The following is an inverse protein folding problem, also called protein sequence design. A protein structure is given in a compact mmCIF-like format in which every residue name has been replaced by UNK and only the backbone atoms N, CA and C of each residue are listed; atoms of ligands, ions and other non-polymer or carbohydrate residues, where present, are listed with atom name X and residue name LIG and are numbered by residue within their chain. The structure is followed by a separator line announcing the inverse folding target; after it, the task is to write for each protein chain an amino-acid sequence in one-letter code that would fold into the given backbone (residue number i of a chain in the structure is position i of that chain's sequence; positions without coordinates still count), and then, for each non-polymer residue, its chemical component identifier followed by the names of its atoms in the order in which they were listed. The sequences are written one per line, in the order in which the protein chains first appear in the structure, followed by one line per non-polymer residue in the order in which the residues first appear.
data_IF_270949437784
#
_entry.id   IF_270949437784
#
_cell.length_a   1.000
_cell.length_b   1.000
_cell.length_c   1.000
_cell.angle_alpha   90.00
_cell.angle_beta   90.00
_cell.angle_gamma   90.00
#
_symmetry.space_group_name_H-M   'P 1'
#
loop_
_entity.id
_entity.type
_entity.pdbx_description
1 polymer ?
2 non-polymer ?
3 non-polymer ?
4 non-polymer ?
5 water ?
#
# COMPACT_ATOMS: atom_id res chain seq x y z
N UNK A 4 17.69 -11.11 9.75
CA UNK A 4 18.59 -10.06 9.18
C UNK A 4 17.91 -8.68 9.12
N UNK A 5 16.73 -8.61 8.52
CA UNK A 5 15.94 -7.38 8.53
C UNK A 5 15.10 -7.34 9.82
N UNK A 6 15.79 -7.15 10.94
CA UNK A 6 15.18 -7.35 12.26
C UNK A 6 14.00 -6.43 12.61
N UNK A 7 13.90 -5.28 11.92
CA UNK A 7 12.86 -4.29 12.23
C UNK A 7 11.46 -4.66 11.70
N UNK A 8 11.41 -5.66 10.83
CA UNK A 8 10.17 -6.16 10.25
C UNK A 8 9.23 -6.76 11.28
N UNK A 9 9.82 -7.41 12.29
CA UNK A 9 9.07 -8.24 13.22
C UNK A 9 7.89 -7.55 13.88
N UNK A 10 8.13 -6.35 14.39
CA UNK A 10 7.09 -5.64 15.12
C UNK A 10 5.92 -5.29 14.19
N UNK A 11 6.22 -4.90 12.96
CA UNK A 11 5.16 -4.59 12.00
C UNK A 11 4.34 -5.81 11.60
N UNK A 12 5.03 -6.91 11.32
CA UNK A 12 4.35 -8.18 11.02
C UNK A 12 3.44 -8.61 12.17
N UNK A 13 3.90 -8.42 13.41
CA UNK A 13 3.12 -8.76 14.60
C UNK A 13 1.84 -7.93 14.68
N UNK A 14 1.94 -6.64 14.36
CA UNK A 14 0.74 -5.78 14.36
C UNK A 14 -0.24 -6.25 13.28
N UNK A 15 0.27 -6.60 12.12
CA UNK A 15 -0.58 -7.13 11.03
C UNK A 15 -1.29 -8.39 11.50
N UNK A 16 -0.54 -9.27 12.14
CA UNK A 16 -1.05 -10.57 12.56
C UNK A 16 -2.22 -10.45 13.53
N UNK A 17 -2.23 -9.41 14.36
CA UNK A 17 -3.32 -9.19 15.33
C UNK A 17 -4.66 -9.00 14.63
N UNK A 18 -4.66 -8.23 13.54
CA UNK A 18 -5.89 -8.05 12.75
C UNK A 18 -6.22 -9.35 12.00
N UNK A 19 -5.21 -9.98 11.43
CA UNK A 19 -5.40 -11.23 10.68
C UNK A 19 -6.01 -12.35 11.55
N UNK A 20 -5.69 -12.34 12.85
CA UNK A 20 -6.18 -13.36 13.78
C UNK A 20 -7.59 -13.07 14.30
N UNK A 21 -8.09 -11.87 14.03
CA UNK A 21 -9.39 -11.45 14.53
C UNK A 21 -10.54 -11.80 13.59
N UNK A 22 -11.58 -12.40 14.15
CA UNK A 22 -12.78 -12.72 13.38
C UNK A 22 -14.02 -12.34 14.20
N UNK A 23 -14.22 -11.04 14.40
CA UNK A 23 -15.22 -10.58 15.37
C UNK A 23 -16.65 -10.87 14.95
N UNK A 24 -16.86 -11.08 13.65
CA UNK A 24 -18.20 -11.36 13.13
C UNK A 24 -18.42 -12.86 12.89
N UNK A 25 -17.45 -13.67 13.29
CA UNK A 25 -17.48 -15.13 13.07
C UNK A 25 -17.84 -15.43 11.63
N UNK A 26 -17.13 -14.77 10.72
CA UNK A 26 -17.50 -14.76 9.30
C UNK A 26 -16.64 -15.65 8.42
N UNK A 27 -15.60 -16.27 8.99
CA UNK A 27 -14.61 -17.00 8.18
C UNK A 27 -15.24 -17.98 7.19
N UNK A 28 -16.08 -18.88 7.69
CA UNK A 28 -16.70 -19.92 6.86
C UNK A 28 -17.63 -19.34 5.81
N UNK A 29 -18.20 -18.18 6.13
CA UNK A 29 -19.12 -17.50 5.24
C UNK A 29 -18.38 -16.79 4.11
N UNK A 30 -17.35 -16.03 4.45
CA UNK A 30 -16.63 -15.30 3.41
C UNK A 30 -15.99 -16.28 2.41
N UNK A 31 -15.59 -17.47 2.88
CA UNK A 31 -14.99 -18.48 2.01
C UNK A 31 -15.95 -18.95 0.91
N UNK A 32 -17.25 -18.68 1.08
CA UNK A 32 -18.26 -19.06 0.08
C UNK A 32 -18.40 -18.01 -1.02
N UNK A 33 -17.77 -16.84 -0.81
CA UNK A 33 -17.93 -15.75 -1.76
C UNK A 33 -17.42 -16.06 -3.20
N UNK A 34 -16.19 -16.62 -3.35
CA UNK A 34 -15.69 -16.98 -4.68
C UNK A 34 -16.67 -17.79 -5.54
N UNK A 35 -17.32 -18.78 -4.95
CA UNK A 35 -18.32 -19.59 -5.66
C UNK A 35 -19.47 -18.73 -6.17
N UNK A 36 -19.97 -17.85 -5.31
CA UNK A 36 -21.06 -16.96 -5.70
C UNK A 36 -20.62 -15.97 -6.78
N UNK A 37 -19.40 -15.47 -6.68
CA UNK A 37 -18.86 -14.62 -7.75
C UNK A 37 -18.77 -15.34 -9.10
N UNK A 38 -18.27 -16.58 -9.08
CA UNK A 38 -18.19 -17.40 -10.29
C UNK A 38 -19.58 -17.62 -10.93
N UNK A 39 -20.59 -17.77 -10.08
CA UNK A 39 -21.98 -17.93 -10.51
C UNK A 39 -22.66 -16.58 -10.83
N UNK A 40 -21.95 -15.47 -10.63
CA UNK A 40 -22.53 -14.13 -10.84
C UNK A 40 -23.88 -13.99 -10.10
N UNK A 41 -23.93 -14.52 -8.89
CA UNK A 41 -25.17 -14.64 -8.12
C UNK A 41 -25.31 -13.43 -7.18
N UNK A 42 -25.81 -12.32 -7.72
CA UNK A 42 -25.88 -11.07 -6.94
C UNK A 42 -26.81 -11.17 -5.73
N UNK A 43 -28.05 -11.69 -5.91
CA UNK A 43 -28.90 -11.88 -4.74
C UNK A 43 -28.24 -12.77 -3.67
N UNK A 44 -27.54 -13.81 -4.11
CA UNK A 44 -26.82 -14.71 -3.21
C UNK A 44 -25.73 -13.99 -2.44
N UNK A 45 -24.99 -13.13 -3.12
CA UNK A 45 -23.90 -12.36 -2.48
C UNK A 45 -24.46 -11.47 -1.38
N UNK A 46 -25.53 -10.75 -1.69
CA UNK A 46 -26.21 -9.92 -0.68
C UNK A 46 -26.69 -10.79 0.49
N UNK A 47 -27.31 -11.92 0.17
CA UNK A 47 -27.84 -12.84 1.18
C UNK A 47 -26.76 -13.33 2.13
N UNK A 48 -25.61 -13.65 1.57
CA UNK A 48 -24.49 -14.17 2.35
C UNK A 48 -23.97 -13.07 3.29
N UNK A 49 -23.84 -11.85 2.76
CA UNK A 49 -23.40 -10.72 3.59
C UNK A 49 -24.37 -10.46 4.74
N UNK A 50 -25.66 -10.52 4.46
CA UNK A 50 -26.68 -10.24 5.48
C UNK A 50 -26.69 -11.30 6.60
N UNK A 51 -26.04 -12.44 6.36
CA UNK A 51 -25.89 -13.44 7.41
C UNK A 51 -24.96 -13.01 8.54
N UNK A 52 -24.04 -12.07 8.28
CA UNK A 52 -23.12 -11.63 9.34
C UNK A 52 -22.97 -10.11 9.52
N UNK A 53 -23.59 -9.33 8.64
CA UNK A 53 -23.53 -7.87 8.73
C UNK A 53 -24.26 -7.39 10.00
N UNK A 54 -23.58 -6.61 10.86
CA UNK A 54 -24.25 -6.07 12.07
C UNK A 54 -25.46 -5.20 11.72
N UNK A 55 -26.55 -5.36 12.46
CA UNK A 55 -27.78 -4.60 12.17
C UNK A 55 -28.17 -3.67 13.30
N UNK A 56 -27.47 -3.80 14.42
CA UNK A 56 -27.73 -2.98 15.59
C UNK A 56 -26.46 -2.25 16.00
N UNK A 57 -25.70 -1.81 15.00
CA UNK A 57 -24.45 -1.12 15.24
C UNK A 57 -23.32 -2.06 15.66
N UNK A 58 -22.19 -1.47 16.02
CA UNK A 58 -21.00 -2.23 16.39
C UNK A 58 -21.01 -2.56 17.88
N UNK A 59 -20.64 -3.80 18.26
CA UNK A 59 -20.43 -4.18 19.66
C UNK A 59 -19.53 -3.17 20.38
N UNK A 60 -19.97 -2.73 21.56
CA UNK A 60 -19.29 -1.65 22.28
C UNK A 60 -17.85 -1.97 22.68
N UNK A 61 -17.54 -3.25 22.84
CA UNK A 61 -16.21 -3.67 23.28
C UNK A 61 -15.12 -3.66 22.22
N UNK A 62 -15.50 -3.46 20.95
CA UNK A 62 -14.55 -3.47 19.84
C UNK A 62 -13.55 -2.33 19.91
N UNK A 63 -12.31 -2.62 19.52
CA UNK A 63 -11.28 -1.60 19.32
C UNK A 63 -10.89 -1.57 17.85
N UNK A 64 -9.73 -1.00 17.56
CA UNK A 64 -9.24 -0.91 16.19
C UNK A 64 -9.18 -2.28 15.52
N UNK A 65 -8.67 -3.28 16.24
CA UNK A 65 -8.44 -4.61 15.65
C UNK A 65 -9.75 -5.24 15.16
N UNK A 66 -10.76 -5.28 16.01
CA UNK A 66 -12.04 -5.86 15.63
C UNK A 66 -12.70 -5.07 14.49
N UNK A 67 -12.67 -3.73 14.57
CA UNK A 67 -13.28 -2.91 13.52
C UNK A 67 -12.61 -3.13 12.16
N UNK A 68 -11.27 -3.22 12.16
CA UNK A 68 -10.52 -3.41 10.92
C UNK A 68 -10.80 -4.80 10.34
N UNK A 69 -10.88 -5.80 11.22
CA UNK A 69 -11.19 -7.18 10.80
C UNK A 69 -12.62 -7.28 10.25
N UNK A 70 -13.56 -6.56 10.87
CA UNK A 70 -14.94 -6.51 10.35
C UNK A 70 -14.98 -5.86 8.97
N UNK A 71 -14.23 -4.76 8.79
CA UNK A 71 -14.19 -4.06 7.51
C UNK A 71 -13.59 -4.97 6.44
N UNK A 72 -12.57 -5.76 6.81
CA UNK A 72 -12.01 -6.74 5.88
C UNK A 72 -13.10 -7.69 5.38
N UNK A 73 -13.84 -8.28 6.31
CA UNK A 73 -14.79 -9.33 5.96
C UNK A 73 -16.01 -8.83 5.18
N UNK A 74 -16.56 -7.69 5.61
CA UNK A 74 -17.60 -6.99 4.83
C UNK A 74 -17.01 -6.54 3.49
N UNK A 75 -15.77 -6.05 3.53
CA UNK A 75 -15.09 -5.46 2.37
C UNK A 75 -15.06 -6.29 1.10
N UNK A 76 -14.82 -7.60 1.23
CA UNK A 76 -14.76 -8.45 0.03
C UNK A 76 -16.09 -8.45 -0.71
N UNK A 77 -17.18 -8.28 0.04
CA UNK A 77 -18.51 -8.15 -0.57
C UNK A 77 -18.71 -6.86 -1.32
N UNK A 78 -18.04 -5.79 -0.87
CA UNK A 78 -18.13 -4.49 -1.54
C UNK A 78 -17.55 -4.53 -2.95
N UNK A 79 -16.30 -4.96 -3.05
CA UNK A 79 -15.65 -5.08 -4.36
C UNK A 79 -16.41 -6.04 -5.26
N UNK A 80 -16.97 -7.09 -4.67
CA UNK A 80 -17.69 -8.10 -5.43
C UNK A 80 -18.97 -7.53 -6.04
N UNK A 81 -19.76 -6.84 -5.23
CA UNK A 81 -21.03 -6.29 -5.74
C UNK A 81 -20.77 -5.29 -6.85
N UNK A 82 -19.77 -4.43 -6.67
CA UNK A 82 -19.40 -3.48 -7.70
C UNK A 82 -18.94 -4.18 -8.99
N UNK A 83 -18.20 -5.28 -8.84
CA UNK A 83 -17.70 -6.06 -9.98
C UNK A 83 -18.86 -6.48 -10.89
N UNK A 84 -19.99 -6.81 -10.28
CA UNK A 84 -21.20 -7.22 -11.01
C UNK A 84 -22.10 -6.02 -11.39
N UNK A 85 -21.59 -4.81 -11.18
CA UNK A 85 -22.29 -3.62 -11.69
C UNK A 85 -23.25 -2.96 -10.73
N UNK A 86 -23.09 -3.22 -9.42
CA UNK A 86 -23.99 -2.65 -8.41
C UNK A 86 -23.26 -1.90 -7.32
N UNK A 87 -23.76 -0.70 -6.97
CA UNK A 87 -23.24 0.00 -5.81
C UNK A 87 -23.69 -0.74 -4.55
N UNK A 88 -22.74 -1.26 -3.76
CA UNK A 88 -23.10 -2.06 -2.58
C UNK A 88 -24.06 -1.33 -1.64
N UNK A 89 -23.84 -0.03 -1.47
CA UNK A 89 -24.68 0.77 -0.56
C UNK A 89 -26.13 0.88 -1.07
N UNK A 90 -26.30 0.72 -2.37
CA UNK A 90 -27.62 0.80 -2.99
C UNK A 90 -28.41 -0.51 -2.90
N UNK A 91 -27.71 -1.64 -2.79
CA UNK A 91 -28.40 -2.94 -2.82
C UNK A 91 -28.40 -3.68 -1.48
N UNK A 92 -27.63 -3.19 -0.52
CA UNK A 92 -27.56 -3.82 0.80
C UNK A 92 -28.11 -2.87 1.86
N UNK A 93 -29.33 -3.14 2.36
CA UNK A 93 -29.98 -2.21 3.29
C UNK A 93 -29.21 -2.14 4.60
N UNK A 94 -28.99 -0.93 5.10
CA UNK A 94 -28.28 -0.75 6.37
C UNK A 94 -26.77 -0.89 6.30
N UNK A 95 -26.23 -1.09 5.10
CA UNK A 95 -24.79 -1.31 4.97
C UNK A 95 -23.99 -0.02 5.19
N UNK A 96 -24.46 1.07 4.61
CA UNK A 96 -23.71 2.31 4.62
C UNK A 96 -23.44 2.80 6.05
N UNK A 97 -24.46 2.81 6.93
CA UNK A 97 -24.17 3.22 8.32
C UNK A 97 -23.09 2.37 9.00
N UNK A 98 -23.07 1.06 8.73
CA UNK A 98 -22.06 0.16 9.28
C UNK A 98 -20.68 0.56 8.74
N UNK A 99 -20.58 0.76 7.43
CA UNK A 99 -19.30 1.19 6.82
C UNK A 99 -18.79 2.50 7.43
N UNK A 100 -19.67 3.48 7.58
CA UNK A 100 -19.32 4.77 8.20
C UNK A 100 -18.89 4.60 9.66
N UNK A 101 -19.57 3.72 10.39
CA UNK A 101 -19.18 3.40 11.77
C UNK A 101 -17.79 2.76 11.85
N UNK A 102 -17.51 1.85 10.91
CA UNK A 102 -16.21 1.18 10.88
C UNK A 102 -15.10 2.16 10.48
N UNK A 103 -15.42 3.09 9.57
CA UNK A 103 -14.47 4.13 9.19
C UNK A 103 -14.10 4.94 10.41
N UNK A 104 -15.11 5.30 11.22
CA UNK A 104 -14.94 6.06 12.45
C UNK A 104 -14.01 5.33 13.42
N UNK A 105 -14.25 4.03 13.58
CA UNK A 105 -13.53 3.20 14.55
C UNK A 105 -12.06 2.96 14.18
N UNK A 106 -11.75 3.05 12.87
CA UNK A 106 -10.40 2.78 12.39
C UNK A 106 -9.65 4.02 11.87
N UNK A 107 -10.36 5.14 11.71
CA UNK A 107 -9.79 6.35 11.07
C UNK A 107 -9.22 6.04 9.67
N UNK A 108 -9.97 5.25 8.92
CA UNK A 108 -9.64 4.88 7.55
C UNK A 108 -10.90 5.04 6.69
N UNK A 109 -10.78 4.92 5.35
CA UNK A 109 -11.98 5.11 4.52
C UNK A 109 -13.08 4.06 4.83
N UNK A 110 -14.35 4.35 4.47
CA UNK A 110 -15.47 3.43 4.73
C UNK A 110 -15.58 2.29 3.71
N UNK A 111 -14.45 1.67 3.38
CA UNK A 111 -14.46 0.45 2.58
C UNK A 111 -13.14 -0.29 2.82
N UNK A 112 -12.99 -1.43 2.16
CA UNK A 112 -11.76 -2.24 2.27
C UNK A 112 -10.62 -1.56 1.53
N UNK A 113 -9.42 -1.65 2.10
CA UNK A 113 -8.22 -1.13 1.48
C UNK A 113 -7.20 -2.27 1.29
N UNK A 114 -6.07 -1.94 0.67
CA UNK A 114 -4.98 -2.89 0.52
C UNK A 114 -4.64 -3.62 1.84
N UNK A 115 -4.58 -2.86 2.93
CA UNK A 115 -4.23 -3.45 4.25
C UNK A 115 -5.18 -4.58 4.58
N UNK A 116 -6.48 -4.32 4.43
CA UNK A 116 -7.50 -5.30 4.80
C UNK A 116 -7.37 -6.61 4.02
N UNK A 117 -7.04 -6.51 2.74
CA UNK A 117 -7.10 -7.68 1.87
C UNK A 117 -5.77 -8.43 1.82
N UNK A 118 -4.72 -7.82 2.36
CA UNK A 118 -3.38 -8.41 2.33
C UNK A 118 -2.87 -8.79 3.73
N UNK A 119 -2.18 -7.85 4.39
CA UNK A 119 -1.50 -8.16 5.66
C UNK A 119 -2.46 -8.35 6.83
N UNK A 120 -3.67 -7.79 6.73
CA UNK A 120 -4.71 -8.04 7.76
C UNK A 120 -5.61 -9.24 7.44
N UNK A 121 -5.27 -9.98 6.40
CA UNK A 121 -6.06 -11.10 5.92
C UNK A 121 -5.28 -12.38 6.27
N UNK A 122 -5.91 -13.34 6.98
CA UNK A 122 -5.12 -14.53 7.38
C UNK A 122 -4.57 -15.30 6.17
N UNK A 123 -3.49 -16.03 6.37
CA UNK A 123 -2.76 -16.65 5.26
C UNK A 123 -3.19 -18.10 4.97
N UNK A 124 -3.84 -18.75 5.93
CA UNK A 124 -4.15 -20.17 5.78
C UNK A 124 -5.24 -20.39 4.74
N UNK A 125 -5.14 -21.54 4.07
CA UNK A 125 -6.09 -21.94 3.05
C UNK A 125 -7.52 -21.99 3.59
N UNK A 126 -7.68 -22.42 4.83
CA UNK A 126 -9.04 -22.49 5.39
C UNK A 126 -9.50 -21.18 6.03
N UNK A 127 -8.77 -20.09 5.79
CA UNK A 127 -9.10 -18.81 6.43
C UNK A 127 -8.96 -17.59 5.51
N UNK A 128 -8.06 -17.65 4.54
CA UNK A 128 -7.77 -16.51 3.69
C UNK A 128 -9.01 -16.08 2.90
N UNK A 129 -9.39 -14.82 3.08
CA UNK A 129 -10.51 -14.22 2.31
C UNK A 129 -10.03 -13.85 0.92
N UNK A 130 -10.93 -13.97 -0.07
CA UNK A 130 -10.60 -13.73 -1.47
C UNK A 130 -11.83 -13.31 -2.25
N UNK A 131 -11.66 -12.47 -3.28
CA UNK A 131 -12.78 -12.17 -4.16
C UNK A 131 -13.10 -13.37 -5.06
N UNK A 132 -12.05 -13.98 -5.63
CA UNK A 132 -12.21 -14.95 -6.73
C UNK A 132 -11.84 -16.39 -6.38
N UNK A 133 -11.05 -16.56 -5.32
CA UNK A 133 -10.50 -17.89 -5.01
C UNK A 133 -9.42 -18.37 -5.98
N UNK A 134 -9.03 -17.50 -6.93
CA UNK A 134 -8.08 -17.92 -7.97
C UNK A 134 -6.65 -17.92 -7.43
N UNK A 135 -5.81 -18.84 -7.93
CA UNK A 135 -4.42 -18.87 -7.48
C UNK A 135 -3.68 -17.55 -7.77
N UNK A 136 -3.97 -16.94 -8.92
CA UNK A 136 -3.40 -15.63 -9.26
C UNK A 136 -3.71 -14.53 -8.24
N UNK A 137 -4.91 -14.57 -7.65
CA UNK A 137 -5.23 -13.62 -6.59
C UNK A 137 -4.38 -13.93 -5.34
N UNK A 138 -4.22 -15.22 -5.04
CA UNK A 138 -3.41 -15.60 -3.88
C UNK A 138 -1.98 -15.10 -4.07
N UNK A 139 -1.47 -15.22 -5.29
CA UNK A 139 -0.14 -14.71 -5.61
C UNK A 139 -0.05 -13.19 -5.51
N UNK A 140 -1.11 -12.51 -5.95
CA UNK A 140 -1.19 -11.06 -5.86
C UNK A 140 -1.07 -10.62 -4.41
N UNK A 141 -1.83 -11.26 -3.54
CA UNK A 141 -1.78 -10.92 -2.12
C UNK A 141 -0.40 -11.24 -1.55
N UNK A 142 0.16 -12.38 -1.92
CA UNK A 142 1.51 -12.76 -1.44
C UNK A 142 2.54 -11.70 -1.83
N UNK A 143 2.44 -11.16 -3.04
CA UNK A 143 3.41 -10.18 -3.51
C UNK A 143 3.47 -8.96 -2.59
N UNK A 144 2.32 -8.56 -2.07
CA UNK A 144 2.28 -7.42 -1.15
C UNK A 144 2.82 -7.80 0.23
N UNK A 145 2.45 -8.98 0.69
CA UNK A 145 2.93 -9.49 1.97
C UNK A 145 4.46 -9.58 2.07
N UNK A 146 5.11 -9.85 0.94
CA UNK A 146 6.57 -9.90 0.88
C UNK A 146 7.22 -8.61 1.37
N UNK A 147 6.63 -7.45 1.03
CA UNK A 147 7.29 -6.15 1.28
C UNK A 147 6.60 -5.15 2.22
N UNK A 148 5.33 -5.37 2.56
CA UNK A 148 4.62 -4.36 3.38
C UNK A 148 5.32 -4.02 4.70
N UNK A 149 5.65 -5.04 5.50
CA UNK A 149 6.32 -4.78 6.80
C UNK A 149 7.69 -4.11 6.61
N UNK A 150 8.43 -4.55 5.60
CA UNK A 150 9.73 -3.96 5.27
C UNK A 150 9.58 -2.50 4.89
N UNK A 151 8.53 -2.19 4.14
CA UNK A 151 8.28 -0.81 3.72
C UNK A 151 7.97 0.07 4.94
N UNK A 152 7.13 -0.44 5.84
CA UNK A 152 6.81 0.28 7.07
C UNK A 152 8.06 0.56 7.89
N UNK A 153 8.95 -0.43 7.99
CA UNK A 153 10.23 -0.23 8.64
C UNK A 153 11.04 0.84 7.91
N UNK A 154 10.99 0.81 6.57
CA UNK A 154 11.72 1.76 5.74
C UNK A 154 11.23 3.18 5.95
N UNK A 155 9.92 3.35 6.18
CA UNK A 155 9.38 4.69 6.45
C UNK A 155 10.00 5.24 7.73
N UNK A 156 10.02 4.42 8.77
CA UNK A 156 10.67 4.76 10.04
C UNK A 156 12.13 5.14 9.86
N UNK A 157 12.86 4.35 9.06
CA UNK A 157 14.28 4.61 8.81
C UNK A 157 14.49 5.92 8.07
N UNK A 158 13.59 6.23 7.15
CA UNK A 158 13.69 7.46 6.35
C UNK A 158 13.49 8.70 7.22
N UNK A 159 12.48 8.64 8.09
CA UNK A 159 12.22 9.71 9.07
C UNK A 159 13.42 9.90 10.01
N UNK A 160 14.04 8.79 10.42
CA UNK A 160 15.22 8.89 11.28
C UNK A 160 16.40 9.52 10.57
N UNK A 161 16.59 9.12 9.30
CA UNK A 161 17.71 9.58 8.48
C UNK A 161 17.62 11.09 8.21
N UNK A 162 16.39 11.59 8.13
CA UNK A 162 16.11 13.01 7.89
C UNK A 162 16.88 13.93 8.83
N UNK A 163 16.99 13.51 10.09
CA UNK A 163 17.65 14.31 11.13
C UNK A 163 19.11 13.93 11.37
N UNK A 164 19.66 13.07 10.51
CA UNK A 164 21.06 12.65 10.63
C UNK A 164 21.93 13.49 9.70
N UNK A 165 22.99 14.07 10.29
CA UNK A 165 23.93 14.87 9.53
C UNK A 165 24.70 14.00 8.54
N UNK A 166 24.86 14.52 7.32
CA UNK A 166 25.68 13.91 6.29
C UNK A 166 27.14 13.77 6.74
N UNK A 167 27.57 14.63 7.66
CA UNK A 167 28.93 14.58 8.21
C UNK A 167 29.15 13.38 9.13
N UNK A 168 28.06 12.80 9.61
CA UNK A 168 28.13 11.66 10.52
C UNK A 168 28.24 10.34 9.74
N UNK A 169 29.11 9.42 10.20
CA UNK A 169 29.17 8.07 9.63
C UNK A 169 27.82 7.34 9.67
N UNK A 170 26.95 7.74 10.60
CA UNK A 170 25.59 7.21 10.68
C UNK A 170 24.79 7.39 9.39
N UNK A 171 25.06 8.48 8.66
CA UNK A 171 24.28 8.75 7.46
C UNK A 171 24.41 7.64 6.43
N UNK A 172 25.65 7.25 6.13
CA UNK A 172 25.92 6.16 5.21
C UNK A 172 25.35 4.83 5.73
N UNK A 173 25.54 4.57 7.02
CA UNK A 173 25.05 3.33 7.67
C UNK A 173 23.52 3.20 7.58
N UNK A 174 22.81 4.26 7.97
CA UNK A 174 21.35 4.26 7.92
C UNK A 174 20.82 4.16 6.48
N UNK A 175 21.49 4.83 5.55
CA UNK A 175 21.10 4.76 4.13
C UNK A 175 21.26 3.34 3.59
N UNK A 176 22.37 2.69 3.94
CA UNK A 176 22.61 1.29 3.57
C UNK A 176 21.53 0.39 4.14
N UNK A 177 21.11 0.69 5.36
CA UNK A 177 20.06 -0.06 6.02
C UNK A 177 18.73 0.17 5.32
N UNK A 178 18.45 1.42 4.97
CA UNK A 178 17.22 1.76 4.23
C UNK A 178 17.14 1.01 2.91
N UNK A 179 18.26 0.98 2.19
CA UNK A 179 18.34 0.30 0.89
C UNK A 179 17.91 -1.16 1.02
N UNK A 180 18.39 -1.81 2.07
CA UNK A 180 18.16 -3.23 2.32
C UNK A 180 16.67 -3.52 2.53
N UNK A 181 15.99 -2.66 3.26
CA UNK A 181 14.54 -2.82 3.46
C UNK A 181 13.75 -2.58 2.18
N UNK A 182 14.17 -1.58 1.40
CA UNK A 182 13.50 -1.27 0.14
C UNK A 182 13.66 -2.39 -0.92
N UNK A 183 14.72 -3.19 -0.78
CA UNK A 183 14.95 -4.33 -1.66
C UNK A 183 13.76 -5.31 -1.69
N UNK A 184 13.03 -5.38 -0.58
CA UNK A 184 11.81 -6.19 -0.54
C UNK A 184 10.78 -5.80 -1.61
N UNK A 185 10.71 -4.52 -1.96
CA UNK A 185 9.81 -4.04 -3.01
C UNK A 185 10.17 -4.67 -4.36
N UNK A 186 11.47 -4.81 -4.60
CA UNK A 186 11.98 -5.43 -5.83
C UNK A 186 11.55 -6.89 -5.86
N UNK A 187 11.72 -7.56 -4.73
CA UNK A 187 11.30 -8.96 -4.58
C UNK A 187 9.81 -9.17 -4.86
N UNK A 188 8.97 -8.24 -4.39
CA UNK A 188 7.54 -8.25 -4.68
C UNK A 188 7.24 -8.29 -6.18
N UNK A 189 7.92 -7.43 -6.93
CA UNK A 189 7.67 -7.33 -8.36
C UNK A 189 8.17 -8.58 -9.09
N UNK A 190 9.32 -9.10 -8.66
CA UNK A 190 9.83 -10.33 -9.25
C UNK A 190 8.81 -11.45 -9.08
N UNK A 191 8.28 -11.56 -7.85
CA UNK A 191 7.26 -12.56 -7.52
C UNK A 191 6.01 -12.37 -8.38
N UNK A 192 5.54 -11.13 -8.46
CA UNK A 192 4.32 -10.83 -9.23
C UNK A 192 4.50 -11.15 -10.72
N UNK A 193 5.67 -10.82 -11.25
CA UNK A 193 5.95 -11.06 -12.67
C UNK A 193 5.99 -12.56 -12.98
N UNK A 194 6.54 -13.34 -12.05
CA UNK A 194 6.72 -14.77 -12.22
C UNK A 194 5.42 -15.55 -12.07
N UNK A 195 4.58 -15.14 -11.11
CA UNK A 195 3.48 -15.99 -10.68
C UNK A 195 2.08 -15.57 -11.08
N UNK A 196 1.90 -14.32 -11.47
CA UNK A 196 0.57 -13.84 -11.83
C UNK A 196 0.41 -13.79 -13.35
N UNK A 197 -0.63 -14.46 -13.86
CA UNK A 197 -0.95 -14.38 -15.28
C UNK A 197 -1.49 -12.98 -15.60
N UNK A 198 -0.87 -12.29 -16.57
CA UNK A 198 -1.40 -10.99 -16.98
C UNK A 198 -2.86 -11.07 -17.44
N UNK A 199 -3.20 -12.08 -18.24
CA UNK A 199 -4.57 -12.25 -18.70
C UNK A 199 -5.55 -12.45 -17.55
N UNK A 200 -5.19 -13.34 -16.61
CA UNK A 200 -6.05 -13.57 -15.44
C UNK A 200 -6.17 -12.27 -14.63
N UNK A 201 -5.06 -11.57 -14.42
CA UNK A 201 -5.17 -10.29 -13.69
C UNK A 201 -6.15 -9.35 -14.39
N UNK A 202 -5.92 -9.13 -15.68
CA UNK A 202 -6.67 -8.08 -16.36
C UNK A 202 -8.16 -8.45 -16.52
N UNK A 203 -8.43 -9.70 -16.88
CA UNK A 203 -9.79 -10.14 -17.17
C UNK A 203 -10.56 -10.56 -15.94
N UNK A 204 -9.88 -11.14 -14.95
CA UNK A 204 -10.58 -11.78 -13.82
C UNK A 204 -10.43 -11.09 -12.48
N UNK A 205 -9.30 -10.45 -12.24
CA UNK A 205 -9.04 -9.83 -10.93
C UNK A 205 -9.38 -8.35 -10.91
N UNK A 206 -8.79 -7.61 -11.86
CA UNK A 206 -8.97 -6.16 -12.01
C UNK A 206 -10.43 -5.66 -11.84
N UNK A 207 -11.43 -6.38 -12.40
CA UNK A 207 -12.82 -5.93 -12.20
C UNK A 207 -13.31 -5.85 -10.76
N UNK A 208 -12.61 -6.51 -9.83
CA UNK A 208 -12.99 -6.48 -8.41
C UNK A 208 -12.48 -5.25 -7.63
N UNK A 209 -11.67 -4.43 -8.28
CA UNK A 209 -11.00 -3.32 -7.61
C UNK A 209 -11.53 -1.96 -8.04
N UNK A 210 -12.78 -1.91 -8.48
CA UNK A 210 -13.37 -0.66 -8.95
C UNK A 210 -13.83 0.22 -7.76
N UNK A 211 -13.98 1.53 -7.99
CA UNK A 211 -14.43 2.39 -6.88
C UNK A 211 -15.91 2.18 -6.53
N UNK A 212 -16.26 2.52 -5.29
CA UNK A 212 -17.65 2.49 -4.87
C UNK A 212 -18.01 3.83 -4.23
N UNK A 213 -19.29 4.16 -4.20
CA UNK A 213 -19.76 5.38 -3.58
C UNK A 213 -20.30 5.13 -2.17
N UNK A 214 -19.73 5.87 -1.22
CA UNK A 214 -20.18 5.84 0.17
C UNK A 214 -20.12 7.25 0.72
N UNK A 215 -21.16 7.67 1.45
CA UNK A 215 -21.16 8.99 2.08
C UNK A 215 -21.03 10.14 1.10
N UNK A 216 -21.55 9.96 -0.10
CA UNK A 216 -21.58 11.00 -1.12
C UNK A 216 -20.24 11.28 -1.80
N UNK A 217 -19.32 10.32 -1.73
CA UNK A 217 -18.10 10.41 -2.52
C UNK A 217 -17.63 9.02 -2.95
N UNK A 218 -16.65 9.00 -3.84
CA UNK A 218 -16.15 7.76 -4.44
C UNK A 218 -14.87 7.33 -3.76
N UNK A 219 -14.80 6.06 -3.38
CA UNK A 219 -13.60 5.50 -2.76
C UNK A 219 -13.01 4.43 -3.65
N UNK A 220 -11.72 4.58 -3.95
CA UNK A 220 -10.99 3.65 -4.81
C UNK A 220 -10.90 2.28 -4.19
N UNK A 221 -10.79 1.24 -5.01
CA UNK A 221 -10.69 -0.11 -4.52
C UNK A 221 -9.26 -0.43 -4.08
N UNK A 222 -9.07 -1.61 -3.48
CA UNK A 222 -7.72 -1.97 -3.00
C UNK A 222 -6.72 -2.06 -4.15
N UNK A 223 -5.50 -1.64 -3.88
CA UNK A 223 -4.42 -1.75 -4.85
C UNK A 223 -3.12 -1.50 -4.14
N UNK A 224 -2.03 -2.08 -4.66
CA UNK A 224 -0.72 -1.82 -4.09
C UNK A 224 -0.31 -0.36 -4.26
N UNK A 225 -1.00 0.36 -5.16
CA UNK A 225 -0.85 1.82 -5.23
C UNK A 225 -1.08 2.47 -3.86
N UNK A 226 -1.86 1.82 -2.99
CA UNK A 226 -2.13 2.34 -1.64
C UNK A 226 -0.99 2.09 -0.63
N UNK A 227 0.04 1.35 -1.04
CA UNK A 227 1.20 1.14 -0.18
C UNK A 227 1.83 2.50 0.12
N UNK A 228 2.21 2.74 1.39
CA UNK A 228 2.70 4.07 1.75
C UNK A 228 4.11 4.41 1.23
N UNK A 229 4.52 3.78 0.13
CA UNK A 229 5.77 4.17 -0.52
C UNK A 229 5.78 5.66 -0.88
N UNK A 230 4.64 6.19 -1.33
CA UNK A 230 4.58 7.61 -1.69
C UNK A 230 4.84 8.53 -0.50
N UNK A 231 4.50 8.07 0.71
CA UNK A 231 4.80 8.82 1.93
C UNK A 231 6.31 8.82 2.19
N UNK A 232 6.93 7.64 2.08
CA UNK A 232 8.39 7.51 2.23
C UNK A 232 9.09 8.48 1.28
N UNK A 233 8.67 8.48 0.02
CA UNK A 233 9.36 9.28 -1.00
C UNK A 233 9.03 10.77 -0.91
N UNK A 234 7.88 11.09 -0.33
CA UNK A 234 7.54 12.47 0.03
C UNK A 234 8.65 13.03 0.95
N UNK A 235 8.92 12.31 2.03
CA UNK A 235 10.01 12.65 2.94
C UNK A 235 11.35 12.64 2.21
N UNK A 236 11.60 11.57 1.46
CA UNK A 236 12.92 11.36 0.82
C UNK A 236 13.29 12.41 -0.23
N UNK A 237 12.39 12.66 -1.19
CA UNK A 237 12.70 13.57 -2.30
C UNK A 237 11.57 14.44 -2.81
N UNK A 238 10.32 14.06 -2.53
CA UNK A 238 9.18 14.66 -3.24
C UNK A 238 8.39 15.79 -2.60
N UNK A 239 8.68 16.10 -1.33
CA UNK A 239 7.82 16.99 -0.55
C UNK A 239 7.68 18.40 -1.15
N UNK A 240 8.76 18.89 -1.75
CA UNK A 240 8.79 20.24 -2.32
C UNK A 240 8.70 20.24 -3.85
N UNK A 241 8.26 19.13 -4.43
CA UNK A 241 8.10 19.03 -5.87
C UNK A 241 7.05 20.03 -6.36
N UNK A 242 7.31 20.62 -7.52
CA UNK A 242 6.33 21.53 -8.14
C UNK A 242 5.52 20.82 -9.23
N UNK A 243 5.72 19.50 -9.33
CA UNK A 243 4.98 18.68 -10.28
C UNK A 243 3.55 18.47 -9.77
N UNK A 244 2.63 19.19 -10.40
CA UNK A 244 1.21 19.21 -10.00
C UNK A 244 0.54 17.83 -10.05
N UNK A 245 0.80 17.09 -11.12
CA UNK A 245 0.26 15.75 -11.30
C UNK A 245 0.76 14.79 -10.21
N UNK A 246 2.04 14.91 -9.86
CA UNK A 246 2.64 14.10 -8.80
C UNK A 246 2.03 14.44 -7.44
N UNK A 247 1.91 15.74 -7.17
CA UNK A 247 1.21 16.26 -6.00
C UNK A 247 -0.21 15.67 -5.88
N UNK A 248 -0.94 15.68 -7.00
CA UNK A 248 -2.32 15.18 -7.04
C UNK A 248 -2.39 13.68 -6.78
N UNK A 249 -1.43 12.94 -7.35
CA UNK A 249 -1.29 11.50 -7.10
C UNK A 249 -1.19 11.24 -5.59
N UNK A 250 -0.28 11.93 -4.92
CA UNK A 250 -0.09 11.72 -3.48
C UNK A 250 -1.36 12.07 -2.68
N UNK A 251 -1.99 13.19 -3.00
CA UNK A 251 -3.19 13.62 -2.28
C UNK A 251 -4.37 12.67 -2.50
N UNK A 252 -4.40 12.03 -3.67
CA UNK A 252 -5.42 11.03 -3.99
C UNK A 252 -5.32 9.80 -3.09
N UNK A 253 -4.10 9.34 -2.80
CA UNK A 253 -3.94 8.08 -2.07
C UNK A 253 -3.74 8.26 -0.57
N UNK A 254 -3.41 9.48 -0.17
CA UNK A 254 -3.20 9.81 1.23
C UNK A 254 -4.29 9.27 2.20
N UNK A 255 -5.58 9.43 1.86
CA UNK A 255 -6.63 8.93 2.78
C UNK A 255 -6.60 7.43 3.09
N UNK A 256 -5.95 6.65 2.21
CA UNK A 256 -5.98 5.19 2.25
C UNK A 256 -4.88 4.58 3.11
N UNK A 257 -3.92 5.40 3.54
CA UNK A 257 -2.82 4.87 4.34
C UNK A 257 -3.07 5.05 5.84
N UNK A 258 -2.32 4.35 6.68
CA UNK A 258 -2.55 4.43 8.13
C UNK A 258 -2.45 5.86 8.62
N UNK A 259 -3.24 6.21 9.65
CA UNK A 259 -3.20 7.54 10.28
C UNK A 259 -1.80 8.04 10.58
N UNK A 260 -0.95 7.16 11.12
CA UNK A 260 0.44 7.53 11.45
C UNK A 260 1.19 8.04 10.22
N UNK A 261 0.94 7.42 9.07
CA UNK A 261 1.61 7.85 7.83
C UNK A 261 1.03 9.12 7.22
N UNK A 262 -0.28 9.35 7.42
CA UNK A 262 -0.87 10.61 7.00
C UNK A 262 -0.27 11.75 7.83
N UNK A 263 0.06 11.44 9.08
CA UNK A 263 0.69 12.41 9.98
C UNK A 263 2.13 12.70 9.57
N UNK A 264 2.88 11.66 9.22
CA UNK A 264 4.24 11.81 8.68
C UNK A 264 4.21 12.71 7.45
N UNK A 265 3.27 12.43 6.53
CA UNK A 265 3.12 13.21 5.31
C UNK A 265 2.94 14.69 5.61
N UNK A 266 2.01 14.98 6.53
CA UNK A 266 1.72 16.37 6.95
C UNK A 266 2.94 17.05 7.55
N UNK A 267 3.65 16.32 8.39
CA UNK A 267 4.87 16.80 9.07
C UNK A 267 5.92 17.30 8.09
N UNK A 268 6.02 16.68 6.93
CA UNK A 268 7.09 16.96 5.98
C UNK A 268 6.72 17.82 4.76
N UNK A 269 5.42 18.05 4.56
CA UNK A 269 4.93 18.85 3.42
C UNK A 269 5.48 20.26 3.30
N UNK A 270 5.67 20.94 4.43
CA UNK A 270 6.16 22.31 4.43
C UNK A 270 7.67 22.43 4.60
N UNK A 271 8.37 21.34 4.30
CA UNK A 271 9.81 21.27 4.51
C UNK A 271 10.53 20.82 3.23
N UNK A 272 11.78 21.27 3.05
CA UNK A 272 12.64 20.64 2.05
C UNK A 272 12.73 19.14 2.30
N UNK A 273 12.78 18.35 1.24
CA UNK A 273 12.92 16.91 1.38
C UNK A 273 14.32 16.55 1.85
N UNK A 274 14.47 15.29 2.25
CA UNK A 274 15.75 14.77 2.73
C UNK A 274 16.88 15.05 1.72
N UNK A 275 16.63 14.73 0.45
CA UNK A 275 17.60 14.94 -0.62
C UNK A 275 18.04 16.41 -0.72
N UNK A 276 17.07 17.32 -0.59
CA UNK A 276 17.31 18.76 -0.69
C UNK A 276 18.27 19.21 0.42
N UNK A 277 18.01 18.74 1.64
CA UNK A 277 18.86 19.05 2.78
C UNK A 277 20.26 18.44 2.63
N UNK A 278 20.32 17.18 2.22
CA UNK A 278 21.59 16.46 2.10
C UNK A 278 22.50 17.08 1.05
N UNK A 279 21.93 17.38 -0.12
CA UNK A 279 22.71 18.01 -1.20
C UNK A 279 23.21 19.40 -0.83
N UNK A 280 22.35 20.17 -0.14
CA UNK A 280 22.75 21.48 0.37
C UNK A 280 23.89 21.39 1.37
N UNK A 281 23.83 20.38 2.24
CA UNK A 281 24.89 20.16 3.22
C UNK A 281 26.21 19.79 2.54
N UNK A 282 26.12 18.99 1.45
CA UNK A 282 27.31 18.55 0.70
C UNK A 282 28.03 19.71 0.03
N UNK A 283 27.28 20.67 -0.50
CA UNK A 283 27.86 21.83 -1.17
C UNK A 283 28.52 22.76 -0.18
N UNK A 284 27.97 22.80 1.04
CA UNK A 284 28.50 23.65 2.11
C UNK A 284 29.81 23.08 2.70
N UNK A 285 29.78 21.79 3.02
CA UNK A 285 30.90 21.10 3.68
C UNK A 285 31.97 20.63 2.71
N UNK A 286 31.54 20.12 1.55
CA UNK A 286 32.46 19.63 0.53
C UNK A 286 32.54 18.12 0.51
N UNK A 287 32.79 17.55 -0.68
CA UNK A 287 32.88 16.10 -0.84
C UNK A 287 34.27 15.53 -0.50
N UNK A 288 35.18 16.40 -0.11
CA UNK A 288 36.47 15.96 0.40
C UNK A 288 36.36 15.35 1.80
N UNK A 289 35.27 15.67 2.50
CA UNK A 289 34.89 15.02 3.75
C UNK A 289 34.41 13.61 3.39
N UNK A 290 35.12 12.60 3.89
CA UNK A 290 34.83 11.20 3.54
C UNK A 290 33.42 10.74 3.93
N UNK A 291 32.91 11.30 5.03
CA UNK A 291 31.57 10.96 5.48
C UNK A 291 30.50 11.54 4.55
N UNK A 292 30.78 12.70 3.97
CA UNK A 292 29.90 13.29 2.96
C UNK A 292 29.88 12.40 1.70
N UNK A 293 31.07 12.04 1.21
CA UNK A 293 31.21 11.15 0.05
C UNK A 293 30.47 9.83 0.23
N UNK A 294 30.72 9.15 1.36
CA UNK A 294 30.09 7.87 1.67
C UNK A 294 28.58 8.01 1.85
N UNK A 295 28.17 9.11 2.48
CA UNK A 295 26.76 9.39 2.69
C UNK A 295 26.04 9.53 1.37
N UNK A 296 26.60 10.35 0.47
CA UNK A 296 26.00 10.57 -0.83
C UNK A 296 25.97 9.29 -1.67
N UNK A 297 27.05 8.51 -1.59
CA UNK A 297 27.16 7.25 -2.32
C UNK A 297 26.07 6.26 -1.83
N UNK A 298 25.91 6.17 -0.52
CA UNK A 298 24.89 5.33 0.08
C UNK A 298 23.48 5.79 -0.31
N UNK A 299 23.28 7.11 -0.29
CA UNK A 299 22.00 7.70 -0.71
C UNK A 299 21.69 7.34 -2.16
N UNK A 300 22.71 7.39 -3.03
CA UNK A 300 22.51 7.02 -4.42
C UNK A 300 21.98 5.58 -4.56
N UNK A 301 22.47 4.67 -3.71
CA UNK A 301 22.02 3.28 -3.70
C UNK A 301 20.54 3.13 -3.30
N UNK A 302 20.06 4.03 -2.44
CA UNK A 302 18.63 4.09 -2.11
C UNK A 302 17.81 4.41 -3.37
N UNK A 303 18.26 5.38 -4.16
CA UNK A 303 17.57 5.70 -5.40
C UNK A 303 17.64 4.57 -6.43
N UNK A 304 18.79 3.90 -6.48
CA UNK A 304 18.95 2.76 -7.37
C UNK A 304 17.90 1.68 -7.07
N UNK A 305 17.76 1.34 -5.79
CA UNK A 305 16.80 0.30 -5.42
C UNK A 305 15.35 0.72 -5.73
N UNK A 306 15.05 2.00 -5.56
CA UNK A 306 13.73 2.52 -5.92
C UNK A 306 13.48 2.36 -7.42
N UNK A 307 14.51 2.61 -8.21
CA UNK A 307 14.44 2.41 -9.66
C UNK A 307 14.35 0.93 -10.04
N UNK A 308 14.97 0.07 -9.23
CA UNK A 308 14.89 -1.36 -9.45
C UNK A 308 13.52 -1.94 -9.09
N UNK A 309 12.73 -1.21 -8.31
CA UNK A 309 11.31 -1.55 -8.12
C UNK A 309 10.50 -0.96 -9.27
N UNK A 310 10.69 0.33 -9.50
CA UNK A 310 9.79 1.11 -10.34
C UNK A 310 9.84 0.75 -11.83
N UNK A 311 11.04 0.51 -12.36
CA UNK A 311 11.18 0.13 -13.78
C UNK A 311 10.54 -1.23 -14.13
N UNK A 312 10.87 -2.31 -13.37
CA UNK A 312 10.19 -3.60 -13.58
C UNK A 312 8.69 -3.53 -13.31
N UNK A 313 8.27 -2.71 -12.35
CA UNK A 313 6.84 -2.57 -12.08
C UNK A 313 6.11 -2.02 -13.30
N UNK A 314 6.73 -1.04 -13.97
CA UNK A 314 6.15 -0.49 -15.19
C UNK A 314 5.97 -1.59 -16.24
N UNK A 315 6.97 -2.48 -16.37
CA UNK A 315 6.87 -3.60 -17.31
C UNK A 315 5.74 -4.56 -16.92
N UNK A 316 5.67 -4.86 -15.62
CA UNK A 316 4.59 -5.68 -15.06
C UNK A 316 3.22 -5.10 -15.43
N UNK A 317 3.06 -3.80 -15.21
CA UNK A 317 1.80 -3.08 -15.44
C UNK A 317 1.45 -3.03 -16.93
N UNK A 318 2.46 -2.76 -17.75
CA UNK A 318 2.25 -2.70 -19.19
C UNK A 318 1.83 -4.06 -19.75
N UNK A 319 2.42 -5.14 -19.24
CA UNK A 319 2.08 -6.48 -19.73
C UNK A 319 0.60 -6.81 -19.42
N UNK A 320 0.17 -6.49 -18.20
CA UNK A 320 -1.21 -6.74 -17.81
C UNK A 320 -2.18 -5.86 -18.60
N UNK A 321 -1.83 -4.61 -18.79
CA UNK A 321 -2.74 -3.66 -19.42
C UNK A 321 -2.76 -3.77 -20.96
N UNK A 322 -1.76 -4.45 -21.52
CA UNK A 322 -1.76 -4.78 -22.95
C UNK A 322 -2.78 -5.88 -23.27
N UNK A 323 -3.27 -6.58 -22.24
CA UNK A 323 -4.36 -7.55 -22.39
C UNK A 323 -5.67 -6.82 -22.71
N UNK A 336 -0.54 0.97 -20.01
CA UNK A 336 -0.52 1.32 -18.59
C UNK A 336 -0.69 2.82 -18.36
N UNK A 337 -1.38 3.20 -17.27
CA UNK A 337 -1.58 4.60 -16.87
C UNK A 337 -0.29 5.43 -16.94
N UNK A 338 -0.42 6.64 -17.50
CA UNK A 338 0.70 7.55 -17.76
C UNK A 338 1.45 7.99 -16.51
N UNK A 339 0.75 7.98 -15.37
CA UNK A 339 1.30 8.38 -14.09
C UNK A 339 2.54 7.55 -13.71
N UNK A 340 2.55 6.28 -14.09
CA UNK A 340 3.69 5.40 -13.80
C UNK A 340 4.99 5.90 -14.44
N UNK A 341 4.91 6.16 -15.75
CA UNK A 341 6.06 6.67 -16.49
C UNK A 341 6.54 8.01 -15.94
N UNK A 342 5.58 8.85 -15.55
CA UNK A 342 5.87 10.18 -15.02
C UNK A 342 6.62 10.09 -13.69
N UNK A 343 6.18 9.18 -12.82
CA UNK A 343 6.86 8.97 -11.56
C UNK A 343 8.25 8.38 -11.77
N UNK A 344 8.38 7.50 -12.76
CA UNK A 344 9.68 6.91 -13.09
C UNK A 344 10.67 8.01 -13.49
N UNK A 345 10.21 8.92 -14.35
CA UNK A 345 11.03 10.05 -14.80
C UNK A 345 11.49 10.92 -13.63
N UNK A 346 10.57 11.20 -12.69
CA UNK A 346 10.89 11.96 -11.48
C UNK A 346 11.94 11.28 -10.61
N UNK A 347 11.86 9.95 -10.52
CA UNK A 347 12.82 9.17 -9.73
C UNK A 347 14.21 9.20 -10.37
N UNK A 348 14.28 9.00 -11.67
CA UNK A 348 15.56 9.11 -12.39
C UNK A 348 16.21 10.47 -12.15
N UNK A 349 15.40 11.52 -12.21
CA UNK A 349 15.89 12.88 -12.03
C UNK A 349 16.42 13.10 -10.62
N UNK A 350 15.73 12.52 -9.63
CA UNK A 350 16.20 12.58 -8.24
C UNK A 350 17.58 11.92 -8.10
N UNK A 351 17.74 10.73 -8.65
CA UNK A 351 19.03 10.04 -8.60
C UNK A 351 20.13 10.84 -9.29
N UNK A 352 19.80 11.40 -10.45
CA UNK A 352 20.75 12.23 -11.20
C UNK A 352 21.33 13.38 -10.38
N UNK A 353 20.49 13.99 -9.52
CA UNK A 353 20.93 15.06 -8.63
C UNK A 353 22.01 14.55 -7.67
N UNK A 354 21.80 13.36 -7.10
CA UNK A 354 22.78 12.75 -6.21
C UNK A 354 24.08 12.47 -6.97
N UNK A 355 23.96 11.92 -8.17
CA UNK A 355 25.14 11.62 -9.01
C UNK A 355 25.92 12.88 -9.41
N UNK A 356 25.20 13.96 -9.73
CA UNK A 356 25.82 15.25 -10.09
C UNK A 356 26.64 15.82 -8.93
N UNK A 357 26.17 15.58 -7.71
CA UNK A 357 26.85 16.02 -6.49
C UNK A 357 28.17 15.27 -6.24
N UNK A 358 28.29 14.07 -6.96
CA UNK A 358 29.52 13.28 -6.81
C UNK A 358 30.46 13.47 -8.02
N UNK A 359 30.23 14.54 -8.76
CA UNK A 359 31.10 14.87 -9.88
C UNK A 359 31.54 16.33 -9.86
#
# INVERSE_FOLDING_TARGET
MERTLDRVGVFAATHAAVAASDPLQARALVLQLPGLNRNKDVPGIVGLLREFLPVRGLPSGWGFVEAAAAMRDIGFFLGSLKRHGHEPAEVVPGLEPVLLDLARATNLPPRETLLHVTVWNPTAADAQRSYTGLPDEAHLLESVRISMAALEAAIALTVELFDVSLRSPEFAQRSDELEAYLQKMVESIVYAYRFISPQVFYDELRPFYEPIRVGGQSYLGPGAVEMPLFVLEHVLWGSQSDDQTYREFKETYLPYVLPAYRAVYARFSGEPALIDRALDEARAVGTRDEHVRAGLTALERVFKVLLRFRAPHLKLAERAYEVGQSGPEIGSGGYAPSMLGELLTLTYAARSRVRAALDES
#
